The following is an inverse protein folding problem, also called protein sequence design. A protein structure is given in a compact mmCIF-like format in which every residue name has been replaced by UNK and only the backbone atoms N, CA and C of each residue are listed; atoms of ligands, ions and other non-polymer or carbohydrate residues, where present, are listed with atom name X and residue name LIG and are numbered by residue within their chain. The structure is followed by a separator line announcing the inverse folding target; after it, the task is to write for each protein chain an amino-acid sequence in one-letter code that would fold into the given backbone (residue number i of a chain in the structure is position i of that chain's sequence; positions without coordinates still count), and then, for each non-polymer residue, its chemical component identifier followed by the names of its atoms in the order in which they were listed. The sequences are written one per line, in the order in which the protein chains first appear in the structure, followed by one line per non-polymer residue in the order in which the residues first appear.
data_IF_391521224856
#
_entry.id   IF_391521224856
#
_cell.length_a   1.000
_cell.length_b   1.000
_cell.length_c   1.000
_cell.angle_alpha   90.00
_cell.angle_beta   90.00
_cell.angle_gamma   90.00
#
_symmetry.space_group_name_H-M   'P 1'
#
loop_
_entity.id
_entity.type
_entity.pdbx_description
1 polymer ?
#
# COMPACT_ATOMS: atom_id res chain seq x y z
N UNK A 1 -22.01 42.16 16.29
CA UNK A 1 -21.75 40.92 17.12
C UNK A 1 -20.80 40.99 18.42
N UNK A 2 -21.39 40.11 19.54
CA UNK A 2 -21.16 40.46 21.03
C UNK A 2 -20.14 38.67 21.38
N UNK A 3 -19.01 38.99 21.30
CA UNK A 3 -18.22 37.72 21.58
C UNK A 3 -17.95 37.43 23.16
N UNK A 4 -18.30 36.00 22.98
CA UNK A 4 -18.40 35.84 24.63
C UNK A 4 -17.61 34.42 24.77
N UNK A 5 -16.45 35.15 25.37
CA UNK A 5 -15.26 34.18 25.78
C UNK A 5 -15.27 33.66 26.97
N UNK A 6 -14.89 32.76 27.40
CA UNK A 6 -15.02 31.85 28.44
C UNK A 6 -13.84 30.58 28.50
N UNK A 7 -12.71 31.17 29.13
CA UNK A 7 -11.61 29.82 29.30
C UNK A 7 -12.05 29.16 30.67
N UNK A 8 -11.70 28.12 30.21
CA UNK A 8 -10.65 27.46 31.69
C UNK A 8 -10.82 26.65 32.60
N UNK A 9 -11.10 25.75 32.50
CA UNK A 9 -10.75 25.03 33.99
C UNK A 9 -9.97 23.40 34.00
N UNK A 10 -8.94 23.44 34.16
CA UNK A 10 -8.14 22.47 34.91
C UNK A 10 -8.38 20.67 34.98
N UNK A 11 -7.87 19.54 34.73
CA UNK A 11 -8.33 18.61 35.14
C UNK A 11 -6.81 17.62 35.45
N UNK A 12 -6.39 17.13 36.26
CA UNK A 12 -4.86 16.31 36.65
C UNK A 12 -4.88 15.00 36.36
N UNK A 13 -3.72 14.66 36.43
CA UNK A 13 -2.83 13.37 35.82
C UNK A 13 -3.46 12.05 36.83
N UNK A 14 -3.31 10.81 36.00
CA UNK A 14 -3.24 9.69 36.65
C UNK A 14 -2.64 9.30 35.99
N UNK A 15 -1.17 8.44 35.95
CA UNK A 15 -0.41 8.19 35.38
C UNK A 15 -0.75 6.19 36.51
N UNK A 16 -0.94 4.96 35.51
CA UNK A 16 -1.08 3.37 36.17
C UNK A 16 0.23 3.34 35.42
N UNK A 17 1.56 3.41 36.04
CA UNK A 17 2.45 2.38 35.86
C UNK A 17 1.99 0.74 35.91
N UNK A 18 1.44 -0.28 35.46
CA UNK A 18 1.80 -1.78 35.61
C UNK A 18 2.96 -2.30 35.35
N UNK A 19 3.90 -2.98 36.36
CA UNK A 19 4.98 -3.60 36.10
C UNK A 19 4.76 -4.78 36.97
N UNK A 20 5.40 -5.33 36.15
CA UNK A 20 5.60 -6.97 37.25
C UNK A 20 4.44 -8.13 37.25
N UNK A 21 4.82 -9.48 35.99
CA UNK A 21 4.87 -10.98 36.47
C UNK A 21 6.03 -10.97 35.36
N UNK A 22 6.59 -12.22 35.79
CA UNK A 22 7.13 -12.78 36.81
C UNK A 22 8.51 -13.74 36.44
N UNK A 23 9.53 -13.79 36.76
CA UNK A 23 10.45 -15.00 36.31
C UNK A 23 10.54 -15.48 37.57
N UNK A 24 10.86 -16.85 37.60
CA UNK A 24 11.18 -18.08 38.21
C UNK A 24 10.92 -19.37 37.64
N UNK A 25 11.45 -20.57 37.59
CA UNK A 25 12.82 -20.95 38.17
C UNK A 25 13.21 -22.12 37.70
N UNK A 26 14.41 -22.20 36.89
CA UNK A 26 15.10 -23.51 37.21
C UNK A 26 15.45 -24.13 38.08
N UNK A 27 15.45 -25.38 37.55
CA UNK A 27 15.73 -26.69 38.38
C UNK A 27 16.48 -27.85 37.72
N UNK A 28 18.25 -27.27 37.30
CA UNK A 28 18.99 -27.73 37.70
C UNK A 28 19.34 -29.65 38.08
N UNK A 29 19.72 -30.11 37.34
CA UNK A 29 20.82 -31.35 37.29
C UNK A 29 20.54 -32.49 38.19
N UNK A 30 21.57 -33.91 37.68
CA UNK A 30 22.48 -34.37 36.93
C UNK A 30 22.56 -35.18 36.20
N UNK A 31 23.33 -35.38 35.26
CA UNK A 31 24.73 -36.56 34.95
C UNK A 31 24.06 -37.91 34.44
N UNK A 32 24.59 -38.71 33.03
CA UNK A 32 26.03 -38.89 32.89
C UNK A 32 25.83 -39.77 31.79
N UNK A 33 27.15 -39.34 30.60
CA UNK A 33 26.94 -40.48 29.58
C UNK A 33 27.49 -40.59 28.27
N UNK A 34 28.31 -40.06 27.74
CA UNK A 34 29.58 -40.04 26.82
C UNK A 34 29.59 -40.98 25.90
N UNK A 35 29.51 -40.07 24.67
CA UNK A 35 30.46 -40.43 23.57
C UNK A 35 30.23 -40.53 22.08
N UNK A 36 31.19 -39.87 21.39
CA UNK A 36 31.27 -39.87 19.84
C UNK A 36 32.21 -40.21 19.70
N UNK A 37 32.95 -40.33 18.45
CA UNK A 37 31.79 -39.98 17.09
C UNK A 37 31.70 -41.28 15.72
N UNK A 38 31.69 -40.72 14.08
CA UNK A 38 32.09 -40.87 12.99
C UNK A 38 31.21 -41.19 12.23
N UNK A 39 30.61 -41.42 11.19
CA UNK A 39 31.31 -40.63 9.67
C UNK A 39 29.91 -40.74 8.91
N UNK A 40 30.27 -40.12 7.66
CA UNK A 40 30.68 -40.11 6.41
C UNK A 40 29.31 -39.81 5.44
N UNK A 41 28.94 -39.21 4.12
CA UNK A 41 28.73 -39.07 2.92
C UNK A 41 27.72 -38.23 2.63
N UNK A 42 27.86 -37.58 1.70
CA UNK A 42 27.20 -36.57 0.64
C UNK A 42 26.01 -37.05 -0.40
N UNK A 43 25.09 -36.42 -0.35
CA UNK A 43 24.44 -36.23 -1.81
C UNK A 43 23.92 -35.24 -2.56
N UNK A 44 24.30 -34.82 -3.84
CA UNK A 44 23.95 -33.97 -4.63
C UNK A 44 22.73 -34.31 -5.05
N UNK A 45 21.83 -33.25 -5.65
CA UNK A 45 20.30 -33.48 -6.38
C UNK A 45 19.84 -31.89 -6.64
N UNK A 46 20.67 -32.12 -8.26
CA UNK A 46 20.30 -30.77 -9.01
C UNK A 46 18.72 -31.37 -9.46
N UNK A 47 17.62 -30.24 -9.37
CA UNK A 47 16.57 -30.17 -10.17
C UNK A 47 16.05 -28.83 -10.72
N UNK A 48 16.88 -28.13 -11.75
CA UNK A 48 16.35 -27.49 -12.58
C UNK A 48 14.69 -27.89 -12.97
N UNK A 49 13.42 -27.07 -12.98
CA UNK A 49 12.61 -26.78 -14.24
C UNK A 49 11.44 -25.94 -14.09
N UNK A 50 10.93 -24.88 -14.89
CA UNK A 50 9.54 -24.67 -14.59
C UNK A 50 9.28 -22.83 -14.96
N UNK A 51 10.38 -22.32 -16.11
CA UNK A 51 10.18 -21.16 -16.22
C UNK A 51 8.97 -21.27 -16.99
N UNK A 52 7.80 -21.02 -17.13
CA UNK A 52 6.89 -20.67 -18.62
C UNK A 52 6.99 -19.58 -18.65
N UNK A 53 7.38 -19.12 -20.03
CA UNK A 53 7.47 -17.81 -20.50
C UNK A 53 6.15 -18.27 -21.49
N UNK A 54 5.63 -17.32 -21.48
CA UNK A 54 4.61 -16.68 -22.44
C UNK A 54 4.66 -15.33 -23.03
N UNK A 55 5.23 -15.33 -23.92
CA UNK A 55 5.34 -14.89 -25.09
C UNK A 55 3.76 -14.43 -25.75
N UNK A 56 3.55 -13.81 -26.30
CA UNK A 56 3.65 -11.94 -26.90
C UNK A 56 2.16 -11.62 -26.66
N UNK A 57 2.22 -10.36 -26.71
CA UNK A 57 1.65 -9.49 -27.25
C UNK A 57 1.95 -7.81 -26.95
N UNK A 58 2.13 -7.11 -28.21
CA UNK A 58 2.64 -5.28 -28.10
C UNK A 58 2.62 -4.88 -27.08
N UNK A 59 3.29 -4.64 -26.32
CA UNK A 59 3.00 -3.80 -25.41
C UNK A 59 3.85 -2.36 -25.08
N UNK A 60 3.43 -1.12 -25.10
CA UNK A 60 3.78 -0.33 -24.79
C UNK A 60 4.79 -0.66 -23.55
N UNK A 61 6.46 -0.12 -23.82
CA UNK A 61 7.62 -0.37 -22.92
C UNK A 61 7.63 0.97 -22.30
N UNK A 62 6.61 0.75 -21.32
CA UNK A 62 6.23 1.62 -20.57
C UNK A 62 6.53 0.71 -19.02
N UNK A 63 6.48 -0.24 -18.77
CA UNK A 63 6.92 -0.58 -17.45
C UNK A 63 8.52 -1.18 -17.83
N UNK A 64 9.32 -0.29 -18.81
CA UNK A 64 10.72 -1.02 -18.68
C UNK A 64 11.37 -0.80 -17.38
N UNK A 65 12.10 -1.87 -17.24
CA UNK A 65 12.84 -2.15 -15.98
C UNK A 65 12.31 -1.45 -14.55
N UNK A 66 10.54 -2.08 -14.99
CA UNK A 66 9.88 -1.79 -13.44
C UNK A 66 10.35 -3.41 -12.93
N UNK A 67 10.30 -3.38 -11.25
CA UNK A 67 11.06 -3.92 -10.62
C UNK A 67 9.27 -4.58 -9.70
N UNK A 68 9.38 -5.87 -9.20
CA UNK A 68 7.86 -6.61 -8.96
C UNK A 68 8.27 -6.45 -7.31
N UNK A 69 7.50 -5.85 -6.74
CA UNK A 69 7.07 -5.69 -5.75
C UNK A 69 6.10 -6.13 -5.24
N UNK A 70 6.13 -7.20 -3.58
CA UNK A 70 5.27 -8.43 -3.18
C UNK A 70 4.85 -6.85 -1.62
N UNK A 71 3.67 -6.63 -1.65
CA UNK A 71 3.34 -5.84 -0.22
C UNK A 71 4.06 -7.28 0.98
N UNK A 72 4.25 -6.62 2.46
CA UNK A 72 4.29 -7.28 3.61
C UNK A 72 3.05 -7.13 4.23
N UNK A 73 1.99 -6.42 4.24
CA UNK A 73 0.86 -5.92 5.29
C UNK A 73 -0.55 -6.34 4.49
N UNK A 74 -0.46 -6.59 2.88
CA UNK A 74 -1.40 -7.03 1.87
C UNK A 74 -1.35 -7.42 1.10
N UNK A 75 -2.52 -8.35 0.30
CA UNK A 75 -2.36 -9.41 -0.66
C UNK A 75 -2.39 -9.00 -1.90
N UNK A 76 -1.25 -8.41 -2.31
CA UNK A 76 -0.66 -8.09 -3.90
C UNK A 76 0.17 -8.23 -3.59
N UNK A 77 1.15 -7.98 -5.39
CA UNK A 77 2.30 -7.37 -5.69
C UNK A 77 2.26 -6.61 -6.73
N UNK A 78 2.82 -5.63 -7.37
CA UNK A 78 2.76 -4.69 -7.97
C UNK A 78 4.50 -4.53 -8.33
N UNK A 79 4.13 -4.10 -9.91
CA UNK A 79 5.30 -3.42 -10.62
C UNK A 79 5.57 -1.80 -10.01
N UNK A 80 7.01 -1.74 -9.98
CA UNK A 80 7.16 -0.14 -9.63
C UNK A 80 8.03 -0.03 -10.38
N UNK A 81 7.83 1.30 -10.81
CA UNK A 81 9.35 1.67 -11.85
C UNK A 81 9.98 1.95 -11.21
N UNK A 82 11.56 2.58 -12.38
CA UNK A 82 12.52 3.64 -11.87
C UNK A 82 12.67 4.62 -11.15
N UNK A 83 13.18 5.21 -10.56
CA UNK A 83 12.41 6.73 -9.91
C UNK A 83 11.65 6.64 -8.54
N UNK A 84 10.74 5.45 -8.51
CA UNK A 84 9.71 5.55 -7.48
C UNK A 84 10.51 4.20 -6.27
N UNK A 85 10.18 4.75 -4.87
CA UNK A 85 10.26 3.94 -4.04
C UNK A 85 8.93 3.28 -3.28
N UNK A 86 9.10 2.52 -3.21
CA UNK A 86 7.75 1.29 -2.32
C UNK A 86 8.15 1.32 -0.89
N UNK A 87 6.95 1.30 -0.22
CA UNK A 87 7.18 0.87 1.30
C UNK A 87 5.98 0.45 1.48
N UNK A 88 5.78 -0.39 2.91
CA UNK A 88 4.92 -0.63 3.75
C UNK A 88 4.60 0.29 4.91
N UNK A 89 3.28 0.63 4.77
CA UNK A 89 2.76 1.65 6.44
C UNK A 89 2.10 0.53 7.40
N UNK A 90 2.21 0.26 8.55
CA UNK A 90 1.71 -0.46 9.49
C UNK A 90 0.16 0.68 10.28
N UNK A 91 -0.98 0.06 10.28
CA UNK A 91 -1.34 -1.36 9.51
C UNK A 91 -2.06 -0.98 7.82
N UNK A 92 -1.83 -2.03 7.47
CA UNK A 92 -2.16 -2.34 6.30
C UNK A 92 -2.86 -1.68 5.33
N UNK A 93 -1.84 -0.37 4.95
CA UNK A 93 -1.59 0.74 3.50
C UNK A 93 0.22 0.38 3.44
N UNK A 94 0.14 0.30 1.74
CA UNK A 94 1.30 0.82 1.20
C UNK A 94 1.56 2.08 0.86
N UNK A 95 2.79 2.51 0.31
CA UNK A 95 2.96 3.66 -0.15
C UNK A 95 4.15 3.83 -1.61
N UNK A 96 3.98 4.58 -2.20
CA UNK A 96 4.73 4.57 -3.45
C UNK A 96 5.33 6.00 -3.61
N UNK A 97 6.34 6.65 -3.57
CA UNK A 97 6.68 7.34 -3.43
C UNK A 97 7.70 7.70 -4.74
N UNK A 98 7.80 9.35 -5.17
CA UNK A 98 8.63 9.52 -6.52
C UNK A 98 10.11 10.21 -5.54
N UNK A 99 10.73 9.36 -5.93
CA UNK A 99 12.45 9.82 -5.42
C UNK A 99 12.39 10.83 -5.89
N UNK A 100 12.51 11.86 -6.91
CA UNK A 100 12.23 13.58 -7.31
C UNK A 100 11.97 14.10 -6.13
N UNK A 101 10.43 13.77 -5.75
CA UNK A 101 9.87 14.73 -4.55
C UNK A 101 8.93 13.71 -4.37
N UNK A 102 9.36 13.19 -2.99
CA UNK A 102 8.37 12.68 -1.69
C UNK A 102 7.15 13.33 -1.37
N UNK A 103 6.73 14.55 -1.87
CA UNK A 103 5.69 14.98 -1.88
C UNK A 103 4.36 14.74 -2.85
N UNK A 104 4.92 14.16 -3.84
CA UNK A 104 4.35 13.23 -4.98
C UNK A 104 4.59 11.79 -4.55
N UNK A 105 3.15 11.16 -4.38
CA UNK A 105 3.29 9.79 -3.94
C UNK A 105 1.63 9.21 -3.91
N UNK A 106 1.77 7.96 -4.27
CA UNK A 106 0.36 7.38 -3.77
C UNK A 106 0.55 5.95 -2.83
N UNK A 107 -0.84 6.46 -1.77
CA UNK A 107 -1.21 5.53 -0.65
C UNK A 107 -1.76 4.15 -1.68
N UNK A 108 -1.37 2.86 -1.61
CA UNK A 108 -2.53 2.20 -1.88
C UNK A 108 -3.20 1.07 -0.58
N UNK A 109 -4.23 0.96 -0.87
CA UNK A 109 -5.30 0.11 -0.03
C UNK A 109 -5.91 -1.23 -0.39
N UNK A 110 -5.94 -2.52 -0.13
CA UNK A 110 -6.13 -3.36 -1.16
C UNK A 110 -7.25 -4.56 0.30
N UNK A 111 -7.92 -5.23 -0.26
CA UNK A 111 -8.72 -5.88 0.25
C UNK A 111 -9.46 -7.05 -0.51
N UNK A 112 -10.25 -8.01 0.30
CA UNK A 112 -10.84 -9.16 -0.69
C UNK A 112 -11.78 -8.56 -1.60
N UNK A 113 -12.45 -8.52 -2.17
CA UNK A 113 -13.68 -8.04 -2.93
C UNK A 113 -14.45 -9.17 -2.09
N UNK A 114 -15.47 -8.20 -1.80
CA UNK A 114 -16.93 -9.21 -0.81
C UNK A 114 -18.45 -8.52 -1.89
N UNK A 115 -18.01 -7.76 -2.62
CA UNK A 115 -19.18 -7.23 -3.22
C UNK A 115 -19.64 -6.05 -2.26
N UNK A 116 -19.92 -6.20 -1.58
CA UNK A 116 -20.25 -5.50 -0.63
C UNK A 116 -19.94 -3.79 -0.29
N UNK A 117 -18.55 -3.74 -0.31
CA UNK A 117 -17.97 -2.91 0.08
C UNK A 117 -17.36 -1.67 -0.72
N UNK A 118 -17.05 -2.42 -2.53
CA UNK A 118 -16.75 -1.04 -3.11
C UNK A 118 -17.63 0.70 -2.90
N UNK A 119 -18.80 0.31 -2.78
CA UNK A 119 -19.72 1.79 -2.30
C UNK A 119 -19.15 2.68 -1.63
N UNK A 120 -18.68 1.96 -0.55
CA UNK A 120 -18.85 2.47 0.79
C UNK A 120 -16.91 2.84 0.51
N UNK A 121 -16.04 2.20 -0.10
CA UNK A 121 -15.10 2.69 -0.67
C UNK A 121 -15.08 3.81 -1.41
N UNK A 122 -15.61 3.74 -2.52
CA UNK A 122 -16.38 5.33 -3.41
C UNK A 122 -16.70 6.21 -2.50
N UNK A 123 -17.49 5.95 -1.70
CA UNK A 123 -17.76 7.05 -0.51
C UNK A 123 -16.88 8.07 0.04
N UNK A 124 -16.27 6.66 0.42
CA UNK A 124 -15.02 7.15 1.42
C UNK A 124 -13.62 8.20 0.77
N UNK A 125 -13.18 7.55 -0.60
CA UNK A 125 -12.70 8.14 -0.95
C UNK A 125 -13.03 9.15 -1.52
N UNK A 126 -14.29 9.58 -1.85
CA UNK A 126 -14.67 11.02 -2.33
C UNK A 126 -14.65 11.86 -1.50
N UNK A 127 -15.08 11.53 0.13
CA UNK A 127 -14.91 12.37 1.34
C UNK A 127 -13.36 12.71 1.57
N UNK A 128 -12.54 11.88 1.30
CA UNK A 128 -10.64 11.84 1.95
C UNK A 128 -10.34 12.85 0.51
N UNK A 129 -10.77 12.37 -0.87
CA UNK A 129 -10.34 13.96 -1.61
C UNK A 129 -10.73 15.56 -1.32
N UNK A 130 -11.60 15.46 -1.22
CA UNK A 130 -12.32 16.67 -0.45
C UNK A 130 -11.88 17.19 1.02
N UNK A 131 -11.71 16.10 1.72
CA UNK A 131 -10.94 16.60 3.63
C UNK A 131 -9.38 17.01 2.98
N UNK A 132 -8.67 15.83 1.87
CA UNK A 132 -7.14 16.64 1.47
C UNK A 132 -6.49 18.13 0.74
N UNK A 133 -8.00 18.94 0.46
CA UNK A 133 -7.99 19.83 -0.48
C UNK A 133 -8.54 21.21 0.36
N UNK A 134 -9.71 20.93 1.30
CA UNK A 134 -10.29 21.62 1.27
C UNK A 134 -11.54 22.24 0.43
N UNK A 135 -11.63 21.04 -0.58
CA UNK A 135 -12.23 21.92 -2.34
C UNK A 135 -13.27 20.34 -2.49
N UNK A 136 -14.39 20.79 -3.00
CA UNK A 136 -15.32 19.17 -3.56
C UNK A 136 -14.65 19.19 -4.53
N UNK A 137 -14.59 17.38 -4.09
CA UNK A 137 -14.19 16.34 -4.89
C UNK A 137 -15.27 16.33 -6.75
N UNK A 138 -14.39 16.41 -7.58
CA UNK A 138 -14.95 16.37 -8.89
C UNK A 138 -15.12 15.09 -9.54
N UNK A 139 -15.64 14.02 -9.88
CA UNK A 139 -15.50 12.88 -10.92
C UNK A 139 -14.65 13.30 -11.96
N UNK A 140 -13.71 12.56 -11.85
CA UNK A 140 -12.54 12.70 -13.09
C UNK A 140 -13.50 11.97 -14.54
N UNK A 141 -12.89 12.48 -15.69
CA UNK A 141 -12.99 12.04 -16.65
C UNK A 141 -12.19 12.16 -17.55
N UNK A 142 -11.16 12.37 -17.22
CA UNK A 142 -9.27 11.97 -17.63
C UNK A 142 -9.14 10.37 -17.64
N UNK A 143 -9.14 9.88 -19.02
CA UNK A 143 -8.67 8.55 -19.35
C UNK A 143 -7.43 8.14 -18.28
N UNK A 144 -6.19 9.11 -18.06
CA UNK A 144 -5.17 8.72 -17.83
C UNK A 144 -5.22 8.65 -16.76
N UNK A 145 -6.02 8.89 -15.78
CA UNK A 145 -6.22 9.32 -14.28
C UNK A 145 -7.19 7.73 -13.64
N UNK A 146 -7.68 7.48 -14.86
CA UNK A 146 -8.50 5.94 -14.51
C UNK A 146 -7.87 5.15 -15.05
N UNK A 147 -7.96 4.10 -14.12
CA UNK A 147 -7.06 2.47 -14.71
C UNK A 147 -8.54 1.78 -15.32
N UNK A 148 -7.39 1.53 -16.78
CA UNK A 148 -8.07 0.84 -17.45
C UNK A 148 -7.49 -0.54 -18.02
N UNK A 149 -6.42 -0.63 -17.49
CA UNK A 149 -5.62 -2.16 -17.63
C UNK A 149 -6.48 -3.14 -18.03
N UNK A 150 -5.83 -4.50 -18.19
CA UNK A 150 -7.06 -5.63 -18.66
C UNK A 150 -6.96 -6.26 -16.87
N UNK A 151 -8.51 -6.61 -16.92
CA UNK A 151 -9.04 -6.94 -15.71
C UNK A 151 -9.33 -6.35 -14.81
N UNK A 152 -9.20 -5.22 -14.89
CA UNK A 152 -10.03 -3.68 -13.65
C UNK A 152 -11.07 -3.70 -14.56
N UNK A 153 -12.29 -3.53 -12.82
CA UNK A 153 -13.61 -3.33 -13.51
C UNK A 153 -13.93 -2.37 -12.84
N UNK A 154 -14.88 -1.64 -12.64
CA UNK A 154 -15.15 -0.10 -12.02
C UNK A 154 -14.25 0.65 -11.41
N UNK A 155 -13.65 0.92 -12.47
CA UNK A 155 -12.88 2.30 -11.75
C UNK A 155 -13.47 3.47 -11.83
N UNK A 156 -13.22 4.01 -10.65
CA UNK A 156 -14.16 5.32 -10.49
C UNK A 156 -12.96 6.11 -9.78
N UNK A 157 -12.81 7.66 -10.40
CA UNK A 157 -11.75 8.37 -9.61
C UNK A 157 -12.35 9.79 -9.59
N UNK A 158 -12.11 10.18 -8.63
CA UNK A 158 -12.18 11.78 -7.81
C UNK A 158 -11.14 12.85 -7.94
N UNK A 159 -10.89 13.85 -7.93
CA UNK A 159 -10.04 15.09 -7.96
C UNK A 159 -10.82 16.34 -7.04
N UNK A 160 -9.39 16.47 -6.50
CA UNK A 160 -9.78 17.85 -6.25
C UNK A 160 -8.34 18.51 -6.04
N UNK A 161 -8.37 19.62 -6.24
CA UNK A 161 -6.94 20.76 -6.05
C UNK A 161 -6.95 22.37 -5.65
N UNK A 162 -6.17 22.39 -4.66
CA UNK A 162 -5.99 23.49 -4.41
C UNK A 162 -4.53 24.48 -4.94
N UNK A 163 -3.85 25.54 -4.16
CA UNK A 163 -3.25 26.38 -4.81
C UNK A 163 -1.53 25.30 -4.78
N UNK A 164 -1.91 24.54 -3.31
CA UNK A 164 -0.44 23.80 -3.29
C UNK A 164 -0.57 22.69 -3.30
N UNK A 165 -2.02 21.58 -3.53
CA UNK A 165 -1.67 20.20 -3.61
C UNK A 165 -3.20 19.37 -4.46
N UNK A 166 -2.67 18.72 -5.04
CA UNK A 166 -3.58 17.93 -6.12
C UNK A 166 -3.81 16.89 -5.82
N UNK A 167 -5.24 15.99 -5.22
CA UNK A 167 -5.45 14.74 -4.66
C UNK A 167 -6.36 13.93 -5.20
N UNK A 168 -6.24 13.18 -6.02
CA UNK A 168 -6.95 12.03 -6.63
C UNK A 168 -7.17 10.81 -6.00
N UNK A 169 -8.13 10.18 -5.97
CA UNK A 169 -8.93 9.11 -5.05
C UNK A 169 -9.36 8.39 -6.07
N UNK A 170 -9.07 6.89 -6.09
CA UNK A 170 -9.74 6.32 -7.21
C UNK A 170 -9.88 4.56 -6.38
N UNK A 171 -11.04 4.44 -7.05
CA UNK A 171 -11.56 3.09 -6.43
C UNK A 171 -11.63 1.71 -8.00
N UNK A 172 -11.32 0.43 -7.90
CA UNK A 172 -11.66 0.36 -8.99
C UNK A 172 -11.48 -1.45 -8.45
N UNK A 173 -12.24 -3.16 -8.94
CA UNK A 173 -11.71 -4.02 -8.73
C UNK A 173 -10.61 -4.53 -9.60
N UNK A 174 -9.75 -5.14 -9.31
CA UNK A 174 -8.79 -6.17 -10.13
C UNK A 174 -9.44 -7.88 -9.45
N UNK A 175 -9.63 -8.59 -10.39
CA UNK A 175 -9.79 -10.01 -9.67
C UNK A 175 -10.55 -10.09 -8.69
N UNK A 176 -9.53 -10.71 -7.34
CA UNK A 176 -10.70 -10.58 -6.04
C UNK A 176 -9.95 -9.41 -4.91
N UNK A 177 -9.31 -8.49 -5.85
CA UNK A 177 -9.20 -7.33 -5.10
C UNK A 177 -9.86 -6.63 -5.28
N UNK A 178 -10.45 -5.43 -4.28
CA UNK A 178 -10.68 -4.53 -4.19
C UNK A 178 -9.78 -3.06 -3.65
N UNK A 179 -9.43 -2.45 -4.72
CA UNK A 179 -7.96 -1.74 -5.29
C UNK A 179 -8.87 0.02 -4.38
N UNK A 180 -8.06 0.93 -3.26
CA UNK A 180 -8.09 2.00 -3.07
C UNK A 180 -6.89 2.45 -3.38
N UNK A 181 -6.69 3.56 -3.90
CA UNK A 181 -5.28 4.74 -4.49
C UNK A 181 -6.19 6.30 -3.80
N UNK A 182 -4.66 6.63 -3.41
CA UNK A 182 -4.74 7.74 -2.89
C UNK A 182 -3.56 8.20 -3.49
N UNK A 183 -3.68 9.03 -4.45
CA UNK A 183 -2.87 10.33 -5.48
C UNK A 183 -2.38 11.40 -4.44
N UNK A 184 -1.29 11.84 -4.31
CA UNK A 184 -0.81 13.66 -3.59
C UNK A 184 -0.05 13.75 -5.04
N UNK A 185 -0.64 14.70 -5.90
CA UNK A 185 0.94 15.21 -6.95
C UNK A 185 0.58 17.05 -6.08
N UNK A 186 1.98 17.22 -6.65
CA UNK A 186 2.15 18.74 -6.47
C UNK A 186 2.17 19.63 -8.00
N UNK A 187 1.79 21.13 -8.10
CA UNK A 187 1.76 21.54 -9.21
C UNK A 187 3.30 21.48 -9.74
N UNK A 188 4.03 21.19 -9.20
CA UNK A 188 5.62 21.38 -9.85
C UNK A 188 5.44 19.72 -10.88
N UNK A 189 5.36 18.76 -10.07
CA UNK A 189 5.50 17.38 -10.42
C UNK A 189 3.75 16.64 -10.51
N UNK A 190 3.50 16.36 -11.51
CA UNK A 190 2.15 15.59 -12.16
C UNK A 190 2.71 14.11 -12.16
N UNK A 191 2.19 13.06 -11.38
CA UNK A 191 3.12 12.30 -11.67
C UNK A 191 1.72 11.08 -11.44
N UNK A 192 0.57 11.33 -11.66
CA UNK A 192 -0.67 10.75 -11.47
C UNK A 192 -0.87 9.52 -12.42
N UNK A 193 -0.57 9.85 -13.78
CA UNK A 193 -0.33 9.32 -14.60
C UNK A 193 0.03 7.82 -15.12
N UNK A 194 1.74 7.78 -13.99
CA UNK A 194 2.36 6.97 -13.97
C UNK A 194 2.27 6.54 -12.58
N UNK A 195 1.64 6.82 -11.02
CA UNK A 195 1.27 6.13 -10.30
C UNK A 195 0.11 5.21 -10.82
N UNK A 196 -0.70 5.67 -11.82
CA UNK A 196 -2.08 4.93 -11.94
C UNK A 196 -1.94 3.50 -12.77
N UNK A 197 -0.41 3.39 -14.16
CA UNK A 197 -0.11 2.60 -14.65
C UNK A 197 0.61 1.61 -13.79
N UNK A 198 1.25 2.21 -12.94
CA UNK A 198 2.05 1.27 -11.89
C UNK A 198 0.85 0.25 -10.75
N UNK A 199 -0.14 1.42 -10.43
CA UNK A 199 -1.42 0.26 -9.89
C UNK A 199 -1.64 -0.60 -10.67
N UNK A 200 -2.18 0.34 -12.35
CA UNK A 200 -2.98 -1.48 -13.22
C UNK A 200 -1.88 -2.67 -12.85
N UNK A 201 -0.67 -3.15 -12.47
CA UNK A 201 -0.32 -3.68 -12.62
C UNK A 201 -0.37 -4.25 -11.31
N UNK A 202 -1.45 -4.41 -9.76
CA UNK A 202 -1.88 -4.69 -8.88
C UNK A 202 -2.21 -5.94 -8.88
N UNK A 203 -1.48 -7.06 -8.49
CA UNK A 203 -2.28 -8.00 -8.87
C UNK A 203 -2.48 -9.17 -7.17
N UNK A 204 -2.93 -10.29 -7.12
CA UNK A 204 -3.18 -10.62 -5.67
C UNK A 204 -1.99 -11.67 -5.92
N UNK A 205 -1.89 -11.90 -4.22
CA UNK A 205 -0.39 -13.49 -4.47
C UNK A 205 -0.78 -14.24 -4.21
#
# INVERSE_FOLDING_TARGET
MKLNWKLVSTGIAAALFLAACGTDKDSSKPDEGASAPDQVVTDAGSEENGSSASEDDQKDNALDNAESVTSEEQNYTIQVLPGFTWTAEEPGRDVLYSDNNSEAFMRIETKENDGDSYDDWVANVQELVKASTDQDAQKVTDVNLLPSGQGIENAVAFNSKSDDVSTTGVVFVKGDLLVRLTIFDTPEEELGADFIKMAETIQAK
#
